data_IF_852774174152
#
_entry.id   IF_852774174152
#
_cell.length_a   1.000
_cell.length_b   1.000
_cell.length_c   1.000
_cell.angle_alpha   90.00
_cell.angle_beta   90.00
_cell.angle_gamma   90.00
#
_symmetry.space_group_name_H-M   'P 1'
#
loop_
_entity.id
_entity.type
_entity.pdbx_description
1 polymer ?
#
# COMPACT_ATOMS: atom_id res chain seq x y z
N UNK A 1 -4.00 4.70 -22.65
CA UNK A 1 -4.32 3.21 -22.11
C UNK A 1 -4.11 3.28 -20.30
N UNK A 2 -4.80 3.25 -20.13
CA UNK A 2 -4.83 3.47 -18.23
C UNK A 2 -4.04 2.25 -17.76
N UNK A 3 -3.09 2.06 -17.94
CA UNK A 3 -2.32 1.56 -16.90
C UNK A 3 -2.45 1.59 -15.57
N UNK A 4 -3.48 0.80 -15.63
CA UNK A 4 -3.90 0.77 -13.47
C UNK A 4 -2.60 0.72 -12.78
N UNK A 5 -2.81 1.22 -11.22
CA UNK A 5 -2.27 1.45 -10.44
C UNK A 5 -1.87 -0.04 -9.42
N UNK A 6 -0.22 -0.11 -9.22
CA UNK A 6 -0.26 -1.29 -7.80
C UNK A 6 -0.72 -0.46 -7.02
N UNK A 7 -1.80 -1.42 -5.94
CA UNK A 7 -2.51 -0.96 -5.07
C UNK A 7 -1.31 -2.04 -3.53
N UNK A 8 -1.20 -0.98 -2.67
CA UNK A 8 -0.89 -2.05 -1.23
C UNK A 8 -1.50 -1.53 -0.39
N UNK A 9 -2.16 -2.26 0.79
CA UNK A 9 -2.44 -2.23 1.89
C UNK A 9 -1.06 -2.30 2.94
N UNK A 10 -1.66 -0.87 3.63
CA UNK A 10 -0.36 -0.63 4.96
C UNK A 10 -1.57 -1.07 6.32
N UNK A 11 -1.16 -0.96 7.40
CA UNK A 11 -1.40 -1.32 8.70
C UNK A 11 -0.38 -1.10 10.00
N UNK A 12 0.78 -0.30 9.27
CA UNK A 12 2.11 -0.10 10.38
C UNK A 12 2.67 -1.73 10.85
N UNK A 13 2.71 -2.58 10.31
CA UNK A 13 2.94 -3.71 11.03
C UNK A 13 4.43 -3.59 9.77
N UNK A 14 5.13 -4.61 10.51
CA UNK A 14 6.79 -5.18 9.67
C UNK A 14 6.67 -5.57 8.79
N UNK A 15 5.47 -6.29 8.44
CA UNK A 15 4.83 -7.56 7.17
C UNK A 15 4.42 -6.21 5.69
N UNK A 16 3.73 -5.10 6.55
CA UNK A 16 2.86 -3.87 5.47
C UNK A 16 4.45 -3.58 4.74
N UNK A 17 5.58 -3.69 5.81
CA UNK A 17 6.64 -2.33 5.28
C UNK A 17 7.07 -3.60 4.17
N UNK A 18 7.68 -4.14 4.27
CA UNK A 18 8.19 -5.12 3.04
C UNK A 18 7.21 -5.38 1.90
N UNK A 19 5.90 -5.76 2.11
CA UNK A 19 4.78 -5.64 1.27
C UNK A 19 4.81 -4.01 0.90
N UNK A 20 5.31 -3.03 1.08
CA UNK A 20 5.25 -1.51 0.25
C UNK A 20 6.70 -1.24 -0.10
N UNK A 21 7.94 -2.24 0.20
CA UNK A 21 9.24 -2.17 -0.61
C UNK A 21 8.96 -3.01 -1.45
N UNK A 22 8.12 -4.40 -1.90
CA UNK A 22 7.88 -4.76 -2.97
C UNK A 22 7.03 -4.08 -4.03
N UNK A 23 6.07 -3.75 -4.01
CA UNK A 23 5.27 -3.18 -4.46
C UNK A 23 5.89 -1.62 -4.91
N UNK A 24 6.91 -0.62 -4.23
CA UNK A 24 7.33 0.15 -5.00
C UNK A 24 8.30 -0.45 -5.85
N UNK A 25 9.08 -1.57 -5.87
CA UNK A 25 9.89 -1.80 -7.01
C UNK A 25 8.95 -2.59 -8.30
N UNK A 26 7.95 -3.15 -7.81
CA UNK A 26 7.15 -3.74 -9.10
C UNK A 26 6.95 -2.50 -9.98
N UNK A 27 6.23 -1.77 -9.09
CA UNK A 27 5.44 0.00 -9.40
C UNK A 27 7.04 0.81 -10.72
N UNK A 28 8.00 0.49 -9.90
CA UNK A 28 8.93 1.27 -10.89
C UNK A 28 9.14 0.48 -12.18
N UNK A 29 9.27 -1.14 -11.67
CA UNK A 29 9.71 -1.94 -12.92
C UNK A 29 8.65 -2.16 -14.30
N UNK A 30 7.28 -1.73 -13.91
CA UNK A 30 6.03 -1.90 -14.91
C UNK A 30 5.72 -0.54 -14.59
N UNK A 31 6.47 0.97 -14.67
CA UNK A 31 5.96 1.95 -14.91
C UNK A 31 4.98 2.50 -14.41
N UNK A 32 4.18 1.89 -13.34
CA UNK A 32 3.01 2.40 -13.19
C UNK A 32 2.53 3.08 -11.76
N UNK A 33 1.94 3.87 -11.37
CA UNK A 33 1.56 4.44 -10.14
C UNK A 33 1.45 3.70 -9.22
N UNK A 34 1.76 4.06 -7.75
CA UNK A 34 1.62 3.09 -6.36
C UNK A 34 0.23 3.93 -5.62
N UNK A 35 -0.21 3.33 -5.09
CA UNK A 35 -1.68 3.79 -4.67
C UNK A 35 -1.54 2.89 -2.87
N UNK A 36 -0.87 3.70 -2.09
CA UNK A 36 -0.65 3.42 -0.53
C UNK A 36 -1.91 3.56 0.03
N UNK A 37 -2.74 2.15 0.74
CA UNK A 37 -3.88 2.59 1.31
C UNK A 37 -3.59 1.66 2.63
N UNK A 38 -3.93 2.83 4.05
CA UNK A 38 -4.29 2.79 5.09
C UNK A 38 -5.92 3.00 5.14
N UNK A 39 -6.76 1.69 5.71
CA UNK A 39 -7.88 1.63 6.35
C UNK A 39 -7.58 2.03 7.46
N UNK A 40 -8.75 2.89 8.12
CA UNK A 40 -8.60 3.28 9.32
C UNK A 40 -10.26 2.85 10.22
N UNK A 41 -10.53 3.20 11.53
CA UNK A 41 -11.74 2.58 11.91
C UNK A 41 -11.55 3.91 13.61
N UNK A 42 -12.82 4.40 13.96
CA UNK A 42 -12.50 5.40 14.60
C UNK A 42 -12.09 5.05 16.07
N UNK A 43 -11.38 6.32 16.70
CA UNK A 43 -10.82 5.27 17.70
C UNK A 43 -11.49 6.55 18.69
N UNK A 44 -11.03 6.50 20.19
CA UNK A 44 -11.79 7.41 21.85
C UNK A 44 -11.90 8.77 21.35
N UNK A 45 -10.41 8.93 20.51
CA UNK A 45 -10.06 10.17 20.19
C UNK A 45 -10.60 11.11 19.33
N UNK A 46 -11.60 10.15 18.43
CA UNK A 46 -12.40 10.89 17.51
C UNK A 46 -11.41 11.04 16.29
N UNK A 47 -12.43 11.30 15.04
CA UNK A 47 -12.05 11.52 13.66
C UNK A 47 -10.97 11.91 13.10
N UNK A 48 -10.82 12.84 13.65
CA UNK A 48 -9.77 13.80 13.50
C UNK A 48 -8.39 13.18 14.09
N UNK A 49 -8.14 12.51 15.18
CA UNK A 49 -7.32 11.68 15.43
C UNK A 49 -7.04 10.46 14.84
N UNK A 50 -8.12 9.88 14.45
CA UNK A 50 -7.97 8.63 13.40
C UNK A 50 -7.41 8.57 12.28
N UNK A 51 -7.94 9.95 11.34
CA UNK A 51 -7.87 10.17 10.29
C UNK A 51 -6.14 10.86 10.44
N UNK A 52 -5.78 11.56 11.22
CA UNK A 52 -4.06 11.93 11.73
C UNK A 52 -3.18 10.85 11.82
N UNK A 53 -3.55 9.83 12.42
CA UNK A 53 -3.02 8.51 12.62
C UNK A 53 -2.62 7.76 11.55
N UNK A 54 -3.96 7.83 11.01
CA UNK A 54 -3.48 7.07 9.35
C UNK A 54 -2.47 7.64 8.43
N UNK A 55 -3.08 9.14 8.73
CA UNK A 55 -2.24 9.57 7.73
C UNK A 55 -0.67 9.69 8.14
N UNK A 56 0.17 9.62 9.33
CA UNK A 56 1.03 9.57 9.86
C UNK A 56 1.52 8.50 9.76
N UNK A 57 1.18 6.92 9.58
CA UNK A 57 1.32 5.74 9.80
C UNK A 57 1.89 5.79 7.96
N UNK A 58 1.01 6.05 7.23
CA UNK A 58 1.42 6.26 5.61
C UNK A 58 2.55 6.96 5.38
N UNK A 59 2.85 8.11 5.42
CA UNK A 59 4.28 9.39 5.80
C UNK A 59 5.17 8.32 6.38
N UNK A 60 5.19 7.36 7.49
CA UNK A 60 6.04 6.83 8.52
C UNK A 60 7.08 5.97 7.21
N UNK A 61 6.06 5.14 6.81
CA UNK A 61 6.13 4.05 5.84
C UNK A 61 6.64 4.13 4.84
N UNK A 62 6.00 5.07 4.18
CA UNK A 62 6.89 5.85 2.87
C UNK A 62 8.29 6.65 3.24
N UNK A 63 8.51 6.96 4.09
CA UNK A 63 9.61 7.64 4.31
C UNK A 63 10.66 6.59 4.68
N UNK A 64 10.55 5.50 5.93
CA UNK A 64 11.55 4.27 5.77
C UNK A 64 12.04 3.71 4.51
N UNK A 65 10.89 3.67 3.59
CA UNK A 65 10.98 2.47 2.56
C UNK A 65 11.33 3.39 1.23
N UNK A 66 11.30 4.62 0.85
CA UNK A 66 12.03 5.26 0.24
C UNK A 66 13.49 5.65 0.54
N UNK A 67 14.09 6.00 2.15
CA UNK A 67 14.80 5.69 2.30
C UNK A 67 16.30 4.81 1.45
N UNK A 68 17.05 5.62 0.54
CA UNK A 68 18.26 5.07 0.12
C UNK A 68 17.98 4.86 -1.18
N UNK A 69 16.59 4.81 -1.62
CA UNK A 69 15.93 4.77 -3.31
C UNK A 69 16.42 5.50 -4.12
N UNK A 70 17.28 5.34 -5.50
CA UNK A 70 17.49 6.40 -6.46
C UNK A 70 15.94 6.52 -7.34
N UNK A 71 15.48 5.59 -7.47
CA UNK A 71 14.14 5.62 -8.36
C UNK A 71 12.89 5.21 -7.63
N UNK A 72 11.66 5.73 -7.43
CA UNK A 72 10.68 5.95 -6.95
C UNK A 72 9.13 6.45 -7.93
N UNK A 73 8.23 5.53 -7.41
CA UNK A 73 7.15 5.28 -8.81
C UNK A 73 6.31 6.60 -8.17
N UNK A 74 5.37 6.88 -9.29
CA UNK A 74 4.60 8.28 -8.83
C UNK A 74 3.65 7.51 -7.82
N UNK A 75 3.37 8.01 -6.54
CA UNK A 75 3.23 7.49 -4.83
C UNK A 75 1.77 8.27 -4.34
N UNK A 76 0.28 7.38 -4.42
CA UNK A 76 -1.22 8.02 -4.15
C UNK A 76 -0.93 7.88 -3.35
N UNK A 77 -1.69 8.61 -2.05
CA UNK A 77 -1.72 8.24 -0.53
C UNK A 77 -2.99 8.46 -0.58
N UNK A 78 -3.77 7.03 0.43
CA UNK A 78 -5.52 6.86 0.87
C UNK A 78 -5.05 6.66 1.90
N UNK A 79 -5.84 7.61 2.91
CA UNK A 79 -6.11 7.46 4.18
C UNK A 79 -7.76 7.27 4.44
N UNK A 80 -8.48 6.18 4.05
CA UNK A 80 -9.81 5.72 3.97
C UNK A 80 -10.12 5.21 5.22
N UNK A 81 -11.53 5.65 5.79
CA UNK A 81 -12.35 5.56 6.70
C UNK A 81 -13.02 3.77 6.31
N UNK A 82 -12.99 2.71 7.40
CA UNK A 82 -13.89 1.56 6.85
C UNK A 82 -12.91 0.94 7.29
N UNK A 83 -13.40 -1.03 7.38
CA UNK A 83 -12.71 -1.89 7.33
C UNK A 83 -11.55 -2.40 6.01
N UNK A 84 -10.81 -2.81 6.21
CA UNK A 84 -9.19 -2.74 5.48
C UNK A 84 -9.91 -3.40 4.36
N UNK A 85 -10.28 -4.94 4.85
CA UNK A 85 -11.02 -5.42 3.34
C UNK A 85 -11.97 -5.22 2.28
N UNK A 86 -12.66 -4.57 2.90
CA UNK A 86 -13.54 -3.28 1.83
C UNK A 86 -13.19 -2.51 0.90
N UNK A 87 -12.51 -1.50 1.70
CA UNK A 87 -11.47 -0.81 1.66
C UNK A 87 -10.26 -1.35 0.20
N UNK A 88 -9.86 -2.34 0.54
CA UNK A 88 -8.93 -2.30 -0.24
C UNK A 88 -9.53 -2.94 -1.62
N UNK A 89 -10.51 -3.84 -1.27
CA UNK A 89 -10.97 -4.90 -2.63
C UNK A 89 -11.73 -3.61 -3.27
N UNK A 90 -12.86 -2.52 -2.66
CA UNK A 90 -13.12 -1.70 -3.49
C UNK A 90 -11.86 -1.25 -4.19
N UNK A 91 -10.61 -0.93 -3.78
CA UNK A 91 -10.01 0.41 -4.42
C UNK A 91 -8.97 -0.01 -5.38
N UNK A 92 -8.95 -1.59 -5.55
CA UNK A 92 -7.81 -2.86 -6.63
C UNK A 92 -8.79 -2.91 -7.92
N UNK A 93 -10.35 -2.10 -7.39
CA UNK A 93 -11.42 -2.22 -8.81
C UNK A 93 -10.48 -1.25 -9.95
N UNK A 94 -10.54 -2.33 -10.98
CA UNK A 94 -9.59 -1.89 -12.33
C UNK A 94 -8.25 -1.22 -12.31
N UNK A 95 -7.72 -1.91 -11.45
CA UNK A 95 -6.41 -2.04 -10.95
C UNK A 95 -5.05 -3.05 -11.68
N UNK A 96 -3.76 -2.43 -11.90
CA UNK A 96 -3.68 -3.79 -12.08
C UNK A 96 -2.71 -4.90 -11.26
N UNK A 97 -2.86 -4.69 -9.71
CA UNK A 97 -2.67 -5.76 -8.74
C UNK A 97 -3.38 -4.97 -7.22
N UNK A 98 -3.40 -5.80 -6.37
CA UNK A 98 -3.53 -5.81 -4.73
C UNK A 98 -2.06 -6.06 -4.43
N UNK A 99 -1.24 -5.75 -3.42
CA UNK A 99 -0.65 -6.20 -2.79
C UNK A 99 -0.51 -5.68 -1.33
N UNK A 100 -0.59 -7.30 -0.86
CA UNK A 100 -0.98 -7.38 0.36
C UNK A 100 0.11 -7.61 1.58
N UNK A 101 0.40 -7.71 2.55
CA UNK A 101 1.60 -8.49 3.84
C UNK A 101 1.07 -10.06 4.05
N UNK A 102 2.42 -10.73 4.48
CA UNK A 102 2.49 -11.81 4.80
C UNK A 102 1.27 -12.02 5.54
N UNK A 103 0.63 -12.86 5.26
CA UNK A 103 -0.85 -13.30 6.33
C UNK A 103 -2.11 -11.96 5.90
N UNK A 104 -2.23 -11.31 5.09
CA UNK A 104 -3.07 -10.43 4.60
C UNK A 104 -3.91 -11.03 3.68
N UNK A 105 -5.54 -11.45 3.71
CA UNK A 105 -6.65 -11.64 2.85
C UNK A 105 -7.76 -10.94 2.71
N UNK A 106 -7.53 -10.56 1.63
CA UNK A 106 -8.63 -9.63 0.78
C UNK A 106 -8.64 -10.19 -0.53
N UNK A 107 -10.08 -10.49 -0.80
CA UNK A 107 -10.99 -10.81 -1.76
C UNK A 107 -11.08 -9.48 -2.58
N UNK A 108 -10.33 -9.36 -4.00
CA UNK A 108 -10.45 -8.49 -5.06
C UNK A 108 -10.65 -8.90 -6.42
N UNK A 109 -11.16 -8.06 -6.99
CA UNK A 109 -11.49 -7.81 -8.54
C UNK A 109 -10.42 -8.36 -9.66
N UNK A 110 -8.80 -7.67 -9.44
CA UNK A 110 -7.55 -7.10 -9.34
C UNK A 110 -7.05 -8.44 -8.82
N UNK A 111 -5.80 -8.90 -9.26
CA UNK A 111 -4.70 -10.26 -8.76
C UNK A 111 -4.28 -9.98 -7.33
N UNK A 112 -4.53 -10.46 -6.83
CA UNK A 112 -4.05 -10.64 -5.65
C UNK A 112 -2.69 -10.85 -4.88
N UNK A 113 -1.46 -10.20 -4.70
CA UNK A 113 -0.26 -10.74 -4.22
C UNK A 113 -0.10 -10.72 -3.02
N UNK A 114 0.17 -11.28 -2.28
CA UNK A 114 0.83 -11.43 -1.18
C UNK A 114 2.61 -11.44 -1.37
N UNK A 115 2.92 -10.23 -0.64
CA UNK A 115 4.48 -9.29 -1.37
C UNK A 115 5.15 -11.00 -1.05
N UNK A 116 6.18 -11.08 -1.96
CA UNK A 116 7.45 -12.19 -1.24
C UNK A 116 8.49 -11.54 -0.60
N UNK A 117 9.42 -11.87 -0.57
CA UNK A 117 10.76 -11.23 -0.02
C UNK A 117 10.92 -9.88 -1.20
N UNK A 118 11.46 -8.92 -0.52
CA UNK A 118 11.96 -8.14 -1.30
C UNK A 118 13.26 -8.17 -2.40
N UNK A 119 12.94 -7.86 -3.71
CA UNK A 119 13.94 -8.27 -4.64
C UNK A 119 15.30 -7.70 -4.05
N UNK A 120 16.46 -8.09 -3.96
CA UNK A 120 17.32 -7.71 -3.10
C UNK A 120 17.78 -6.55 -4.27
N UNK A 121 19.22 -5.82 -4.11
CA UNK A 121 19.65 -5.23 -5.05
C UNK A 121 19.92 -5.31 -6.37
N UNK A 122 19.20 -5.24 -7.26
CA UNK A 122 19.95 -5.40 -8.85
C UNK A 122 21.30 -5.11 -8.99
N UNK A 123 22.16 -6.19 -8.80
CA UNK A 123 23.54 -5.91 -9.35
C UNK A 123 24.02 -5.24 -10.63
#
# INVERSE_FOLDING_TARGET
>A
MNIGAIVVGVDGSERCRKALAWAMDEAVAQGRPLHVVNAWELCDEGERASRARSVALVENLLRQVCDGRDVVPEVVRHSVRGCASEVLSRRARGQAMLVLGEEGKVSASAPVVVAPAPRGPVD
#
